data_IF_476780377160
#
_entry.id   IF_476780377160
#
_cell.length_a   1.000
_cell.length_b   1.000
_cell.length_c   1.000
_cell.angle_alpha   90.00
_cell.angle_beta   90.00
_cell.angle_gamma   90.00
#
_symmetry.space_group_name_H-M   'P 1'
#
loop_
_entity.id
_entity.type
_entity.pdbx_description
1 polymer ?
#
# COMPACT_ATOMS: atom_id res chain seq x y z
N UNK A 1 21.12 5.77 -19.08
CA UNK A 1 21.30 6.76 -18.10
C UNK A 1 22.65 5.75 -17.38
N UNK A 2 22.47 4.76 -16.67
CA UNK A 2 23.44 3.77 -16.07
C UNK A 2 24.57 3.49 -17.02
N UNK A 3 24.83 3.14 -18.31
CA UNK A 3 25.50 3.00 -19.34
C UNK A 3 26.38 4.07 -19.22
N UNK A 4 25.95 5.12 -18.94
CA UNK A 4 26.54 6.20 -19.84
C UNK A 4 28.08 6.50 -18.18
N UNK A 5 27.19 6.03 -17.11
CA UNK A 5 28.31 6.04 -16.01
C UNK A 5 29.25 5.14 -15.75
N UNK A 6 28.93 4.08 -16.16
CA UNK A 6 29.85 2.64 -16.76
C UNK A 6 31.31 2.93 -17.39
N UNK A 7 30.31 3.79 -18.54
CA UNK A 7 31.39 4.30 -20.08
C UNK A 7 32.37 5.32 -19.65
N UNK A 8 31.77 6.45 -18.80
CA UNK A 8 32.84 7.24 -18.44
C UNK A 8 33.83 6.79 -17.20
N UNK A 9 33.68 5.68 -16.77
CA UNK A 9 34.42 4.76 -15.90
C UNK A 9 35.35 3.76 -16.52
N UNK A 10 35.13 3.33 -18.08
CA UNK A 10 36.16 2.57 -18.85
C UNK A 10 36.69 3.58 -19.18
N UNK A 11 36.73 4.21 -19.60
CA UNK A 11 37.08 5.68 -20.29
C UNK A 11 38.26 6.04 -19.32
N UNK A 12 37.95 5.54 -17.93
CA UNK A 12 39.18 6.11 -16.80
C UNK A 12 38.90 7.40 -15.87
N UNK A 13 37.36 7.73 -16.17
CA UNK A 13 37.08 9.21 -15.57
C UNK A 13 36.48 9.09 -14.05
N UNK A 14 37.15 9.62 -12.95
CA UNK A 14 36.90 9.41 -11.59
C UNK A 14 35.49 9.21 -11.33
N UNK A 15 35.35 8.23 -10.28
CA UNK A 15 33.95 8.07 -10.07
C UNK A 15 33.11 9.22 -9.13
N UNK A 16 34.01 10.66 -8.96
CA UNK A 16 33.24 11.48 -8.28
C UNK A 16 32.71 12.20 -9.26
N UNK A 17 33.65 12.41 -10.93
CA UNK A 17 33.53 13.31 -11.91
C UNK A 17 32.20 12.41 -12.85
N UNK A 18 32.58 11.17 -12.50
CA UNK A 18 31.33 10.69 -13.09
C UNK A 18 29.87 10.45 -12.99
N UNK A 19 29.77 10.54 -11.61
CA UNK A 19 28.72 10.64 -10.34
C UNK A 19 27.99 12.17 -10.91
N UNK A 20 28.99 13.24 -10.68
CA UNK A 20 28.45 14.15 -10.75
C UNK A 20 27.83 14.63 -12.67
N UNK A 21 28.71 14.22 -13.20
CA UNK A 21 28.25 14.26 -14.74
C UNK A 21 27.18 13.55 -15.16
N UNK A 22 26.77 12.48 -14.65
CA UNK A 22 25.41 11.81 -14.81
C UNK A 22 24.51 11.86 -14.50
N UNK A 23 24.77 12.75 -12.91
CA UNK A 23 23.29 12.75 -11.88
C UNK A 23 23.36 11.93 -10.61
N UNK A 24 23.85 10.45 -11.41
CA UNK A 24 24.06 9.33 -10.52
C UNK A 24 24.82 9.42 -9.19
N UNK A 25 24.30 8.92 -7.95
CA UNK A 25 25.18 8.61 -6.60
C UNK A 25 26.04 7.55 -7.16
N UNK A 26 27.32 7.71 -6.03
CA UNK A 26 27.76 6.50 -6.24
C UNK A 26 27.50 5.23 -5.79
N UNK A 27 26.62 5.75 -4.73
CA UNK A 27 25.84 4.70 -4.03
C UNK A 27 24.78 4.00 -4.43
N UNK A 28 24.24 4.53 -5.57
CA UNK A 28 23.26 3.94 -6.74
C UNK A 28 23.81 2.85 -7.72
N UNK A 29 24.82 3.55 -8.31
CA UNK A 29 25.78 2.76 -9.29
C UNK A 29 26.20 1.52 -8.40
N UNK A 30 27.05 1.27 -7.15
CA UNK A 30 27.55 0.19 -6.27
C UNK A 30 25.74 -0.26 -6.16
N UNK A 31 25.06 -0.03 -5.37
CA UNK A 31 23.88 -1.33 -5.44
C UNK A 31 23.58 -2.04 -6.73
N UNK A 32 23.45 -1.14 -8.01
CA UNK A 32 22.97 -1.43 -8.36
C UNK A 32 23.99 -2.47 -9.78
N UNK A 33 25.41 -2.36 -9.66
CA UNK A 33 26.49 -3.09 -10.12
C UNK A 33 26.41 -4.35 -9.30
N UNK A 34 26.28 -4.31 -7.61
CA UNK A 34 26.02 -5.37 -7.13
C UNK A 34 24.61 -5.92 -7.46
N UNK A 35 23.35 -5.49 -7.50
CA UNK A 35 22.71 -5.97 -7.97
C UNK A 35 22.47 -6.77 -9.79
N UNK A 36 22.93 -6.28 -10.51
CA UNK A 36 23.18 -6.49 -11.64
C UNK A 36 23.77 -7.72 -12.33
N UNK A 37 23.69 -8.35 -11.27
CA UNK A 37 24.50 -9.90 -11.80
C UNK A 37 23.27 -10.94 -11.52
N UNK A 38 22.58 -10.45 -10.75
CA UNK A 38 21.23 -11.13 -10.39
C UNK A 38 20.19 -10.74 -10.57
N UNK A 39 19.63 -10.59 -11.67
CA UNK A 39 18.26 -10.17 -11.80
C UNK A 39 17.38 -11.75 -11.50
N UNK A 40 17.70 -12.44 -10.69
CA UNK A 40 16.78 -13.54 -10.30
C UNK A 40 15.63 -13.18 -10.14
N UNK A 41 14.71 -13.85 -10.50
CA UNK A 41 12.71 -13.73 -10.67
C UNK A 41 12.84 -13.37 -8.84
N UNK A 42 11.63 -12.20 -8.72
CA UNK A 42 11.57 -12.32 -7.33
C UNK A 42 11.15 -12.87 -6.89
N UNK A 43 12.46 -13.79 -5.59
CA UNK A 43 11.84 -14.51 -4.42
C UNK A 43 10.80 -14.65 -4.27
N UNK A 44 9.68 -15.52 -4.34
CA UNK A 44 7.89 -15.09 -3.48
C UNK A 44 8.08 -14.85 -1.97
N UNK A 45 7.91 -14.29 -1.90
CA UNK A 45 8.20 -14.18 -0.08
C UNK A 45 7.75 -15.08 0.65
N UNK A 46 8.68 -15.43 1.52
CA UNK A 46 8.38 -16.37 2.27
C UNK A 46 7.03 -16.14 3.21
N UNK A 47 6.06 -16.95 3.31
CA UNK A 47 4.77 -17.01 3.64
C UNK A 47 4.94 -16.84 5.10
N UNK A 48 4.60 -15.93 6.05
CA UNK A 48 4.73 -15.50 7.52
C UNK A 48 4.14 -16.69 8.40
N UNK A 49 5.19 -16.98 8.99
CA UNK A 49 4.69 -18.73 10.00
C UNK A 49 3.34 -18.09 10.78
N UNK A 50 3.32 -16.97 11.28
CA UNK A 50 1.61 -16.83 12.04
C UNK A 50 0.57 -16.38 11.00
N UNK A 51 0.93 -16.84 9.65
CA UNK A 51 -0.27 -16.57 8.30
C UNK A 51 -1.13 -17.67 8.92
N UNK A 52 -2.83 -17.36 8.82
CA UNK A 52 -4.00 -17.93 9.39
C UNK A 52 -3.91 -19.14 7.45
N UNK A 53 -4.30 -20.10 8.08
CA UNK A 53 -4.90 -21.41 7.68
C UNK A 53 -6.07 -20.38 7.22
N UNK A 54 -6.50 -21.75 6.01
CA UNK A 54 -7.81 -21.03 5.51
C UNK A 54 -8.81 -21.95 6.29
N UNK A 55 -8.49 -22.92 6.79
CA UNK A 55 -9.44 -23.25 8.49
C UNK A 55 -9.49 -22.67 9.25
N UNK A 56 -8.58 -22.13 9.59
CA UNK A 56 -8.64 -20.49 10.83
C UNK A 56 -9.68 -19.65 10.04
N UNK A 57 -9.41 -19.11 9.17
CA UNK A 57 -10.07 -18.01 8.32
C UNK A 57 -11.44 -18.15 8.25
N UNK A 58 -12.19 -19.57 7.96
CA UNK A 58 -13.45 -20.26 7.98
C UNK A 58 -14.14 -19.87 9.08
N UNK A 59 -13.01 -20.15 10.12
CA UNK A 59 -13.56 -20.28 11.82
C UNK A 59 -13.80 -18.62 12.22
N UNK A 60 -13.21 -18.02 11.67
CA UNK A 60 -13.64 -16.37 12.31
C UNK A 60 -14.42 -16.44 11.44
N UNK A 61 -14.27 -16.20 10.01
CA UNK A 61 -15.98 -16.29 9.17
C UNK A 61 -17.25 -16.51 10.02
N UNK A 62 -16.84 -17.70 10.47
CA UNK A 62 -17.90 -18.17 11.12
C UNK A 62 -18.53 -18.00 12.03
N UNK A 63 -17.25 -17.23 13.58
CA UNK A 63 -17.80 -16.67 14.50
C UNK A 63 -18.54 -15.40 13.82
N UNK A 64 -18.11 -14.45 13.49
CA UNK A 64 -18.02 -13.25 13.14
C UNK A 64 -19.81 -13.05 12.36
N UNK A 65 -20.24 -14.00 11.33
CA UNK A 65 -21.45 -14.49 11.20
C UNK A 65 -22.15 -15.31 12.13
N UNK A 66 -21.74 -15.36 13.53
CA UNK A 66 -22.99 -16.01 14.26
C UNK A 66 -24.18 -15.45 14.85
N UNK A 67 -25.34 -16.48 15.31
CA UNK A 67 -26.20 -15.55 15.59
C UNK A 67 -25.92 -14.02 16.56
N UNK A 68 -25.16 -14.30 17.13
CA UNK A 68 -24.80 -13.51 18.53
C UNK A 68 -23.64 -12.05 18.30
N UNK A 69 -22.97 -11.99 16.82
CA UNK A 69 -22.07 -11.41 16.29
C UNK A 69 -22.17 -10.87 14.96
N UNK A 70 -23.54 -11.27 14.32
CA UNK A 70 -23.76 -10.80 13.16
C UNK A 70 -23.69 -9.17 13.20
N UNK A 71 -24.47 -8.31 13.79
CA UNK A 71 -24.65 -7.33 13.91
C UNK A 71 -23.41 -6.64 15.04
N UNK A 72 -22.19 -6.98 15.56
CA UNK A 72 -21.49 -6.45 16.30
C UNK A 72 -20.09 -5.97 15.14
N UNK A 73 -19.49 -4.84 15.96
CA UNK A 73 -18.10 -4.44 15.10
C UNK A 73 -17.34 -5.67 15.41
N UNK A 74 -16.34 -5.82 14.58
CA UNK A 74 -15.28 -6.65 14.99
C UNK A 74 -14.45 -6.32 16.09
N UNK A 75 -13.93 -5.35 16.78
CA UNK A 75 -13.65 -4.69 17.98
C UNK A 75 -14.67 -5.31 19.00
N UNK A 76 -15.95 -5.04 19.17
CA UNK A 76 -16.58 -5.94 19.97
C UNK A 76 -16.58 -7.37 20.33
N UNK A 77 -16.19 -7.85 19.22
CA UNK A 77 -16.68 -8.92 18.89
C UNK A 77 -15.32 -9.67 19.76
N UNK A 78 -13.97 -8.98 19.10
CA UNK A 78 -12.66 -8.97 19.89
C UNK A 78 -12.31 -9.27 21.18
N UNK A 79 -13.24 -7.92 21.76
CA UNK A 79 -13.07 -7.69 22.95
C UNK A 79 -13.60 -8.99 24.41
N UNK A 80 -14.90 -9.30 23.73
CA UNK A 80 -16.32 -10.50 24.18
C UNK A 80 -15.46 -11.73 24.29
N UNK A 81 -14.82 -12.35 22.69
CA UNK A 81 -13.94 -13.30 23.03
C UNK A 81 -12.76 -13.32 23.52
N UNK A 82 -12.04 -12.56 24.02
CA UNK A 82 -10.89 -11.84 25.07
C UNK A 82 -11.22 -12.28 26.33
N UNK A 83 -12.88 -11.51 26.93
CA UNK A 83 -13.32 -11.97 28.13
C UNK A 83 -13.48 -13.46 28.01
N UNK A 84 -14.11 -14.47 27.42
CA UNK A 84 -14.15 -15.75 27.23
C UNK A 84 -13.15 -16.57 27.39
N UNK A 85 -11.81 -15.96 27.48
CA UNK A 85 -10.74 -16.40 27.21
C UNK A 85 -10.28 -17.40 25.90
N UNK A 86 -10.91 -16.42 24.70
CA UNK A 86 -10.76 -17.24 23.48
C UNK A 86 -9.79 -16.40 22.79
N UNK A 87 -8.90 -16.62 22.11
CA UNK A 87 -7.90 -15.68 21.06
C UNK A 87 -8.48 -16.68 19.49
N UNK A 88 -9.10 -15.54 18.66
CA UNK A 88 -8.70 -16.50 17.06
C UNK A 88 -7.89 -15.34 16.47
N UNK A 89 -7.59 -13.96 16.30
CA UNK A 89 -6.91 -13.54 15.44
C UNK A 89 -7.08 -12.04 15.98
N UNK A 90 -6.17 -10.70 15.63
CA UNK A 90 -6.47 -9.49 15.78
C UNK A 90 -6.97 -9.06 14.84
N UNK A 91 -8.04 -7.83 15.50
CA UNK A 91 -9.31 -6.84 14.96
C UNK A 91 -9.09 -6.66 13.66
N UNK A 92 -7.63 -5.93 13.16
CA UNK A 92 -7.58 -6.17 11.45
C UNK A 92 -7.20 -7.16 11.09
N UNK A 93 -7.27 -8.49 11.53
CA UNK A 93 -7.36 -9.20 10.68
C UNK A 93 -8.70 -9.89 10.21
N UNK A 94 -9.67 -9.76 11.49
CA UNK A 94 -11.35 -10.19 11.12
C UNK A 94 -11.45 -8.74 10.21
N UNK A 95 -11.21 -7.08 10.33
CA UNK A 95 -12.13 -6.62 9.02
C UNK A 95 -11.27 -7.07 7.50
N UNK A 96 -9.69 -7.76 7.65
CA UNK A 96 -9.56 -8.31 6.27
C UNK A 96 -10.18 -9.04 5.55
N UNK A 97 -10.24 -10.20 6.72
CA UNK A 97 -10.92 -11.55 6.74
C UNK A 97 -12.68 -11.22 5.65
N UNK A 98 -13.30 -10.14 6.93
CA UNK A 98 -14.52 -9.44 6.17
C UNK A 98 -14.66 -8.66 4.98
N UNK A 99 -13.52 -8.09 4.41
CA UNK A 99 -13.79 -7.38 3.49
C UNK A 99 -13.14 -8.18 2.26
N UNK A 100 -12.36 -9.36 2.47
CA UNK A 100 -12.27 -10.39 1.61
C UNK A 100 -13.25 -10.73 0.86
N UNK A 101 -14.42 -11.32 2.02
CA UNK A 101 -15.38 -11.50 1.80
C UNK A 101 -16.85 -10.92 1.10
N UNK A 102 -16.38 -9.31 0.94
CA UNK A 102 -17.31 -8.23 0.80
C UNK A 102 -18.30 -8.22 1.88
N UNK A 103 -18.01 -8.23 2.93
CA UNK A 103 -19.26 -8.41 4.22
C UNK A 103 -18.77 -6.80 4.85
N UNK A 104 -17.95 -6.17 4.70
CA UNK A 104 -17.62 -4.99 4.90
C UNK A 104 -18.36 -4.02 4.09
N UNK A 105 -19.39 -3.42 4.05
CA UNK A 105 -19.75 -2.00 3.48
C UNK A 105 -19.85 -0.69 4.51
N UNK A 106 -19.56 0.45 3.65
CA UNK A 106 -20.14 1.88 3.86
C UNK A 106 -21.55 1.82 4.26
N UNK A 107 -22.51 1.87 5.04
CA UNK A 107 -23.88 1.57 5.32
C UNK A 107 -24.86 2.71 5.01
N UNK A 108 -23.67 4.05 5.47
CA UNK A 108 -24.30 5.50 5.36
C UNK A 108 -24.58 5.97 4.16
N UNK A 109 -25.56 6.54 3.71
CA UNK A 109 -26.20 6.94 2.50
C UNK A 109 -25.23 8.62 2.83
N UNK A 110 -23.85 7.99 2.10
CA UNK A 110 -23.06 9.62 2.27
C UNK A 110 -22.86 10.04 0.94
N UNK A 111 -23.42 11.38 1.47
CA UNK A 111 -23.63 12.57 0.42
C UNK A 111 -22.21 12.85 -0.66
N UNK A 112 -22.03 11.99 -1.70
CA UNK A 112 -21.31 12.29 -2.94
C UNK A 112 -21.21 13.56 -3.54
N UNK A 113 -20.71 14.45 -2.98
CA UNK A 113 -19.91 16.04 -3.52
C UNK A 113 -19.16 15.57 -5.10
N UNK A 114 -19.28 15.38 -5.87
CA UNK A 114 -18.23 15.79 -7.17
C UNK A 114 -17.65 16.91 -6.97
N UNK A 115 -15.96 17.44 -6.52
CA UNK A 115 -15.83 18.30 -6.44
C UNK A 115 -16.17 19.45 -7.88
N UNK A 116 -16.68 20.31 -7.12
CA UNK A 116 -17.16 21.16 -8.42
C UNK A 116 -16.02 21.87 -8.87
N UNK A 117 -15.42 22.02 -10.03
CA UNK A 117 -14.24 23.18 -10.80
C UNK A 117 -14.42 23.98 -10.67
N UNK A 118 -13.19 24.94 -10.12
CA UNK A 118 -13.38 26.12 -9.99
C UNK A 118 -13.71 26.90 -11.69
N UNK A 119 -14.58 27.98 -11.65
CA UNK A 119 -14.80 28.72 -13.24
C UNK A 119 -13.74 29.02 -13.55
N UNK A 120 -13.10 29.23 -14.45
CA UNK A 120 -12.01 30.04 -15.44
C UNK A 120 -12.58 31.63 -15.47
N UNK A 121 -12.43 32.48 -14.81
CA UNK A 121 -12.94 33.87 -15.35
C UNK A 121 -11.94 34.47 -16.66
N UNK A 122 -12.82 34.35 -17.70
CA UNK A 122 -12.48 34.87 -19.07
C UNK A 122 -12.91 36.55 -19.73
N UNK A 123 -12.22 37.83 -19.29
CA UNK A 123 -13.00 38.96 -19.84
C UNK A 123 -12.94 38.86 -21.01
N UNK A 124 -14.07 39.54 -21.53
CA UNK A 124 -14.56 39.62 -23.26
C UNK A 124 -14.52 41.15 -23.51
N UNK A 125 -14.45 41.80 -22.14
CA UNK A 125 -14.78 43.58 -21.95
C UNK A 125 -13.82 43.68 -20.82
N UNK A 126 -13.27 45.24 -20.81
CA UNK A 126 -12.22 45.88 -19.60
C UNK A 126 -13.53 46.00 -18.78
N UNK A 127 -13.13 45.91 -17.36
CA UNK A 127 -13.23 45.70 -16.32
C UNK A 127 -14.49 44.76 -15.70
N UNK A 128 -14.41 43.42 -16.50
CA UNK A 128 -14.88 42.09 -15.85
C UNK A 128 -14.44 41.31 -15.07
N UNK A 129 -12.97 41.18 -14.70
CA UNK A 129 -12.50 40.27 -13.70
C UNK A 129 -11.50 41.33 -13.22
N UNK A 130 -11.28 41.12 -11.76
CA UNK A 130 -10.32 41.65 -11.09
C UNK A 130 -9.68 40.88 -10.48
N UNK A 131 -8.07 41.29 -10.09
CA UNK A 131 -7.18 40.55 -9.32
C UNK A 131 -6.97 41.21 -7.86
#
# INVERSE_FOLDING_TARGET
>A
MTDAYTDLRAAGVAMRRAASLTGLSRATQFRRTKTGAVHSVPRPRAVPANKLTDAERARVLAVLNSPEFVDCAPLTVWATLLDEGTYLCSVSTMYRILAENTLVKERRRLARHPKSTCPELVATAPRQVYS
#
